data_IF_484280496903
#
_entry.id   IF_484280496903
#
_cell.length_a   1.000
_cell.length_b   1.000
_cell.length_c   1.000
_cell.angle_alpha   90.00
_cell.angle_beta   90.00
_cell.angle_gamma   90.00
#
_symmetry.space_group_name_H-M   'P 1'
#
loop_
_entity.id
_entity.type
_entity.pdbx_description
1 polymer ?
#
# COMPACT_ATOMS: atom_id res chain seq x y z
N UNK A 1 -9.69 -11.24 25.33
CA UNK A 1 -9.86 -11.70 23.61
C UNK A 1 -8.67 -11.37 23.25
N UNK A 2 -8.56 -11.84 22.25
CA UNK A 2 -7.01 -11.33 21.28
C UNK A 2 -7.99 -12.14 20.05
N UNK A 3 -7.21 -11.70 18.70
CA UNK A 3 -7.28 -12.48 17.01
C UNK A 3 -6.15 -13.14 17.47
N UNK A 4 -6.15 -14.29 16.89
CA UNK A 4 -5.47 -15.70 16.66
C UNK A 4 -5.22 -15.35 15.32
N UNK A 5 -5.72 -14.98 14.27
CA UNK A 5 -5.26 -15.16 12.50
C UNK A 5 -6.58 -14.65 12.34
N UNK A 6 -5.76 -13.92 10.97
CA UNK A 6 -7.05 -13.52 10.01
C UNK A 6 -6.61 -13.91 8.90
N UNK A 7 -7.53 -14.38 7.93
CA UNK A 7 -7.19 -14.51 6.33
C UNK A 7 -8.58 -13.92 5.47
N UNK A 8 -7.92 -12.52 5.21
CA UNK A 8 -8.21 -11.30 5.12
C UNK A 8 -7.32 -10.40 3.61
N UNK A 9 -8.07 -10.26 2.60
CA UNK A 9 -7.12 -10.36 1.51
C UNK A 9 -6.56 -8.75 1.37
N UNK A 10 -5.36 -8.42 1.07
CA UNK A 10 -5.32 -7.19 0.85
C UNK A 10 -6.21 -5.96 0.20
N UNK A 11 -6.50 -6.69 -1.08
CA UNK A 11 -7.39 -6.14 -2.20
C UNK A 11 -7.95 -7.13 -2.73
N UNK A 12 -9.42 -6.05 -3.14
CA UNK A 12 -10.36 -7.15 -4.12
C UNK A 12 -11.34 -6.46 -5.20
N UNK A 13 -11.45 -6.91 -6.09
CA UNK A 13 -12.19 -6.71 -7.52
C UNK A 13 -13.49 -6.20 -7.12
N UNK A 14 -14.31 -4.67 -7.48
CA UNK A 14 -15.61 -4.55 -7.22
C UNK A 14 -16.68 -5.38 -7.82
N UNK A 15 -17.80 -5.85 -7.54
CA UNK A 15 -18.63 -6.49 -7.92
C UNK A 15 -18.14 -7.98 -7.97
N UNK A 16 -16.92 -8.48 -7.58
CA UNK A 16 -16.58 -10.14 -7.82
C UNK A 16 -17.16 -10.26 -6.26
N UNK A 17 -17.18 -11.24 -6.10
CA UNK A 17 -17.07 -12.45 -4.57
C UNK A 17 -16.08 -12.47 -4.04
N UNK A 18 -16.09 -12.02 -2.55
CA UNK A 18 -14.97 -12.25 -1.57
C UNK A 18 -15.41 -12.94 -0.35
N UNK A 19 -14.18 -13.71 0.20
CA UNK A 19 -14.42 -14.61 1.67
C UNK A 19 -13.09 -13.72 2.35
N UNK A 20 -13.52 -13.75 3.73
CA UNK A 20 -12.44 -13.38 4.92
C UNK A 20 -12.99 -14.25 6.08
N UNK A 21 -12.21 -14.43 6.54
CA UNK A 21 -12.06 -15.44 8.08
C UNK A 21 -11.53 -14.78 9.10
N UNK A 22 -11.40 -14.75 10.16
CA UNK A 22 -10.86 -13.97 11.55
C UNK A 22 -11.00 -15.25 12.52
N UNK A 23 -10.31 -15.91 13.51
CA UNK A 23 -10.16 -16.26 14.14
C UNK A 23 -10.23 -16.17 15.80
N UNK A 24 -11.28 -15.58 16.47
CA UNK A 24 -11.24 -15.07 17.90
C UNK A 24 -10.51 -16.08 18.86
N UNK A 25 -9.86 -16.17 19.79
CA UNK A 25 -9.36 -16.60 21.31
C UNK A 25 -9.41 -15.60 22.46
N UNK A 26 -8.85 -16.48 23.19
CA UNK A 26 -8.96 -15.68 24.62
C UNK A 26 -10.48 -15.10 25.27
N UNK A 27 -11.50 -15.97 24.61
CA UNK A 27 -13.06 -15.08 24.26
C UNK A 27 -13.30 -14.78 25.91
N UNK A 28 -12.75 -14.77 26.98
CA UNK A 28 -13.04 -14.94 28.45
C UNK A 28 -12.21 -14.36 28.77
N UNK A 29 -11.13 -13.15 28.43
CA UNK A 29 -9.80 -13.12 29.21
C UNK A 29 -9.96 -11.48 28.67
N UNK A 30 -9.94 -10.29 29.53
CA UNK A 30 -9.66 -8.79 29.69
C UNK A 30 -10.70 -8.11 28.60
N UNK A 31 -12.20 -8.63 29.16
CA UNK A 31 -12.57 -8.55 29.86
C UNK A 31 -13.02 -9.68 30.53
N UNK A 32 -12.53 -10.33 31.75
CA UNK A 32 -13.37 -11.37 32.25
C UNK A 32 -15.10 -11.40 31.96
N UNK A 33 -15.36 -12.36 31.33
CA UNK A 33 -16.74 -12.46 30.80
C UNK A 33 -17.13 -13.54 30.82
N UNK A 34 -18.36 -14.39 31.58
CA UNK A 34 -18.41 -15.58 31.40
C UNK A 34 -19.62 -15.80 30.15
N UNK A 35 -20.28 -14.69 29.97
CA UNK A 35 -21.16 -14.97 28.74
C UNK A 35 -21.49 -13.41 27.86
N UNK A 36 -21.36 -13.17 26.95
CA UNK A 36 -21.68 -12.05 26.19
C UNK A 36 -22.20 -12.96 24.55
N UNK A 37 -22.04 -11.65 23.81
CA UNK A 37 -22.92 -11.69 22.22
C UNK A 37 -22.11 -11.22 21.69
N UNK A 38 -21.53 -11.28 20.37
CA UNK A 38 -20.99 -11.18 19.01
C UNK A 38 -21.93 -10.82 18.21
N UNK A 39 -20.81 -9.70 17.80
CA UNK A 39 -21.64 -8.94 16.69
C UNK A 39 -21.13 -8.65 15.43
N UNK A 40 -21.22 -8.08 14.40
CA UNK A 40 -20.21 -7.81 13.30
C UNK A 40 -21.34 -7.15 11.92
N UNK A 41 -20.41 -6.32 11.15
CA UNK A 41 -20.29 -5.14 10.38
C UNK A 41 -19.53 -5.39 9.16
N UNK A 42 -19.79 -5.39 7.68
CA UNK A 42 -19.30 -5.24 6.63
C UNK A 42 -19.85 -4.21 5.79
N UNK A 43 -19.32 -3.80 5.21
CA UNK A 43 -19.37 -2.80 3.59
C UNK A 43 -20.25 -3.76 2.57
N UNK A 44 -19.39 -5.09 2.59
CA UNK A 44 -19.90 -5.40 1.32
C UNK A 44 -21.32 -6.22 1.50
N UNK A 45 -21.10 -6.36 0.23
CA UNK A 45 -23.29 -6.62 -0.45
C UNK A 45 -23.49 -7.92 -0.52
N UNK A 46 -24.37 -8.29 -0.81
CA UNK A 46 -25.18 -9.43 -0.64
C UNK A 46 -24.41 -10.63 0.27
N UNK A 47 -24.26 -10.68 1.23
CA UNK A 47 -23.75 -10.63 2.71
C UNK A 47 -24.18 -12.12 2.89
N UNK A 48 -23.42 -13.03 3.55
CA UNK A 48 -23.51 -14.19 4.22
C UNK A 48 -22.34 -14.45 5.44
N UNK A 49 -22.91 -13.99 6.67
CA UNK A 49 -21.38 -14.66 7.89
C UNK A 49 -22.05 -15.70 8.42
N UNK A 50 -20.92 -16.27 8.84
CA UNK A 50 -20.99 -17.73 9.63
C UNK A 50 -20.22 -17.29 10.63
N UNK A 51 -21.11 -18.20 11.77
CA UNK A 51 -19.85 -18.19 13.37
C UNK A 51 -19.59 -19.46 13.56
N UNK A 52 -18.30 -20.16 13.94
CA UNK A 52 -18.58 -21.53 13.66
C UNK A 52 -17.29 -21.73 15.22
N UNK A 53 -17.82 -22.68 16.20
CA UNK A 53 -17.40 -22.33 17.48
C UNK A 53 -16.46 -23.82 17.72
N UNK A 54 -15.44 -24.00 18.42
CA UNK A 54 -14.80 -25.03 18.59
C UNK A 54 -14.03 -25.23 20.30
N UNK A 55 -13.70 -26.11 20.37
CA UNK A 55 -13.77 -26.48 21.53
C UNK A 55 -12.00 -26.33 22.07
N UNK A 56 -11.81 -26.84 23.29
CA UNK A 56 -10.37 -26.80 23.70
C UNK A 56 -9.70 -27.97 22.94
N UNK A 57 -10.36 -28.92 22.09
CA UNK A 57 -9.31 -30.11 21.46
C UNK A 57 -9.87 -29.91 19.95
N UNK A 58 -10.03 -28.44 19.58
CA UNK A 58 -10.51 -27.97 18.17
C UNK A 58 -11.16 -28.38 17.38
N UNK A 59 -11.92 -29.49 18.19
CA UNK A 59 -13.47 -29.93 17.60
C UNK A 59 -14.58 -28.94 17.67
N UNK A 60 -15.20 -28.16 16.32
CA UNK A 60 -16.24 -28.25 16.03
C UNK A 60 -17.50 -28.20 16.70
N UNK A 61 -18.20 -27.52 17.31
CA UNK A 61 -18.92 -28.08 18.66
C UNK A 61 -20.85 -27.01 17.95
N UNK A 62 -20.54 -26.28 17.80
CA UNK A 62 -21.71 -25.36 16.92
C UNK A 62 -21.41 -24.41 15.30
N UNK A 63 -22.21 -23.98 14.80
CA UNK A 63 -22.29 -23.21 14.27
C UNK A 63 -23.46 -22.54 13.82
N UNK A 64 -23.56 -21.18 13.68
CA UNK A 64 -24.62 -19.93 13.12
C UNK A 64 -24.32 -19.43 11.78
N UNK A 65 -25.19 -19.31 11.51
CA UNK A 65 -25.35 -18.17 10.36
C UNK A 65 -26.45 -17.10 9.99
N UNK A 66 -25.64 -16.22 9.39
CA UNK A 66 -26.46 -14.62 9.52
C UNK A 66 -26.32 -14.35 7.93
N UNK A 67 -27.06 -13.45 7.75
CA UNK A 67 -27.62 -12.61 6.67
C UNK A 67 -27.47 -11.49 6.85
N UNK A 68 -27.09 -10.37 5.70
CA UNK A 68 -26.89 -8.75 5.52
C UNK A 68 -25.83 -8.28 6.14
N UNK A 69 -25.06 -7.09 5.67
CA UNK A 69 -24.35 -5.96 5.99
C UNK A 69 -24.13 -6.06 7.52
N UNK A 70 -24.92 -6.65 8.29
CA UNK A 70 -24.86 -6.36 10.07
C UNK A 70 -25.86 -7.77 10.58
N UNK A 71 -24.35 -8.70 11.47
CA UNK A 71 -25.11 -9.53 12.32
C UNK A 71 -24.88 -9.21 13.92
N UNK A 72 -25.90 -9.86 14.46
CA UNK A 72 -25.88 -9.82 16.14
C UNK A 72 -26.53 -10.97 16.88
N UNK A 73 -26.08 -11.45 17.95
CA UNK A 73 -26.87 -12.22 18.54
C UNK A 73 -26.11 -13.85 18.68
N UNK A 74 -24.84 -13.56 18.06
CA UNK A 74 -23.81 -15.19 18.24
C UNK A 74 -23.52 -15.03 19.56
N UNK A 75 -24.35 -16.09 20.46
CA UNK A 75 -24.07 -16.02 21.84
C UNK A 75 -22.70 -16.89 21.80
N UNK A 76 -21.93 -16.06 23.07
CA UNK A 76 -20.30 -17.09 23.40
C UNK A 76 -20.39 -17.04 25.17
N UNK A 77 -20.72 -18.10 25.37
CA UNK A 77 -20.26 -18.40 27.19
C UNK A 77 -19.56 -19.51 27.63
N UNK A 78 -18.77 -18.98 28.18
CA UNK A 78 -18.23 -20.27 29.12
C UNK A 78 -18.65 -21.98 29.29
N UNK A 79 -20.51 -21.65 29.89
CA UNK A 79 -20.83 -23.18 29.54
C UNK A 79 -21.18 -23.61 28.45
N UNK A 80 -20.55 -23.52 27.13
CA UNK A 80 -20.91 -23.73 26.11
C UNK A 80 -19.54 -24.96 25.75
N UNK A 81 -18.40 -24.85 26.89
CA UNK A 81 -17.11 -25.70 26.17
C UNK A 81 -16.25 -24.50 25.14
N UNK A 82 -16.59 -23.50 24.47
CA UNK A 82 -16.25 -23.08 23.39
C UNK A 82 -14.87 -22.65 23.40
N UNK A 83 -13.89 -22.58 23.30
CA UNK A 83 -12.06 -22.06 23.56
C UNK A 83 -12.28 -21.27 22.35
N UNK A 84 -12.28 -21.49 21.36
CA UNK A 84 -12.55 -20.89 20.32
C UNK A 84 -13.34 -20.15 18.89
N UNK A 85 -13.32 -19.07 18.42
CA UNK A 85 -15.09 -18.88 17.54
C UNK A 85 -13.73 -18.05 16.28
N UNK A 86 -14.69 -18.68 14.93
CA UNK A 86 -14.18 -18.55 13.77
C UNK A 86 -15.52 -17.72 12.79
N UNK A 87 -15.08 -16.94 12.60
CA UNK A 87 -16.01 -15.97 12.00
C UNK A 87 -15.76 -15.42 10.37
N UNK A 88 -16.07 -15.97 9.57
CA UNK A 88 -16.02 -16.06 8.17
C UNK A 88 -17.30 -15.16 7.83
N UNK A 89 -17.14 -14.39 7.22
CA UNK A 89 -17.73 -13.42 5.82
C UNK A 89 -17.75 -13.57 4.31
N UNK A 90 -18.79 -13.98 3.74
CA UNK A 90 -19.23 -13.87 2.33
C UNK A 90 -19.56 -13.15 1.55
N UNK A 91 -19.60 -12.29 0.83
CA UNK A 91 -20.31 -10.84 0.29
C UNK A 91 -19.25 -10.56 -1.64
N UNK A 92 -20.54 -9.64 -1.88
CA UNK A 92 -19.82 -9.05 -3.11
C UNK A 92 -18.96 -7.96 -2.64
N UNK A 93 -17.78 -7.22 -3.16
CA UNK A 93 -17.11 -6.46 -2.97
C UNK A 93 -18.02 -5.00 -3.51
N UNK A 94 -18.19 -4.16 -2.79
CA UNK A 94 -19.17 -2.72 -3.25
C UNK A 94 -18.29 -2.05 -4.20
N UNK A 95 -19.09 -0.93 -4.91
CA UNK A 95 -18.40 -0.31 -5.63
C UNK A 95 -17.41 0.67 -4.95
N UNK A 96 -16.60 1.31 -5.93
CA UNK A 96 -15.87 2.67 -5.00
C UNK A 96 -16.58 4.34 -5.26
N UNK A 97 -17.19 4.63 -3.98
CA UNK A 97 -17.70 5.89 -4.26
C UNK A 97 -16.82 7.25 -4.66
N UNK A 98 -15.75 6.81 -4.41
CA UNK A 98 -14.31 7.91 -4.83
C UNK A 98 -13.40 7.54 -4.86
N UNK A 99 -12.02 7.41 -6.08
CA UNK A 99 -10.82 7.50 -5.95
C UNK A 99 -9.97 8.13 -5.58
N UNK A 100 -9.24 7.61 -4.72
CA UNK A 100 -7.69 7.95 -4.54
C UNK A 100 -6.77 7.44 -4.38
N UNK A 101 -5.69 7.98 -5.18
CA UNK A 101 -4.31 7.63 -5.39
C UNK A 101 -3.67 7.18 -3.86
N UNK A 102 -3.40 8.36 -2.81
CA UNK A 102 -2.92 8.15 -1.99
C UNK A 102 -3.24 8.91 -0.66
N UNK A 103 -4.09 7.96 0.17
CA UNK A 103 -3.94 7.28 0.50
C UNK A 103 -5.00 6.03 -0.53
N UNK A 104 -4.88 4.97 -0.77
CA UNK A 104 -5.78 4.11 -1.54
C UNK A 104 -6.98 4.00 -0.78
N UNK A 105 -8.08 3.90 -1.79
CA UNK A 105 -9.46 4.30 -1.28
C UNK A 105 -9.70 2.26 -0.24
N UNK A 106 -10.67 2.32 0.34
CA UNK A 106 -10.49 0.87 1.49
C UNK A 106 -12.06 0.94 1.68
N UNK A 107 -12.79 -0.25 1.46
CA UNK A 107 -13.98 -0.77 2.01
C UNK A 107 -13.79 -1.44 3.91
N UNK A 108 -14.49 -1.46 4.38
CA UNK A 108 -14.58 -2.19 5.70
C UNK A 108 -14.88 -3.72 5.37
N UNK A 109 -14.22 -5.12 5.42
CA UNK A 109 -14.23 -6.51 5.27
C UNK A 109 -15.19 -7.00 6.53
N UNK A 110 -14.73 -6.93 7.57
CA UNK A 110 -14.83 -7.34 8.76
C UNK A 110 -14.55 -6.50 9.61
N UNK A 111 -15.93 -6.15 10.87
CA UNK A 111 -15.97 -5.42 11.94
C UNK A 111 -16.70 -6.30 12.78
N UNK A 112 -16.13 -6.43 13.87
CA UNK A 112 -16.22 -7.27 15.19
C UNK A 112 -16.62 -6.43 16.45
N UNK A 113 -17.66 -6.51 17.54
CA UNK A 113 -18.18 -6.21 18.46
C UNK A 113 -18.61 -7.15 19.29
N UNK A 114 -18.00 -6.81 20.75
CA UNK A 114 -18.16 -7.41 21.85
C UNK A 114 -19.06 -6.98 22.66
N UNK A 115 -20.96 -7.33 22.74
CA UNK A 115 -22.05 -6.63 23.17
C UNK A 115 -22.17 -7.41 24.57
N UNK A 116 -22.44 -6.67 25.56
CA UNK A 116 -22.68 -7.46 26.67
C UNK A 116 -24.44 -7.07 27.20
N UNK A 117 -24.45 -8.00 28.09
CA UNK A 117 -25.86 -7.76 28.35
C UNK A 117 -25.91 -6.78 29.19
N UNK A 118 -26.98 -5.58 29.05
CA UNK A 118 -27.05 -4.75 29.26
C UNK A 118 -26.67 -3.20 28.95
N UNK A 119 -25.91 -3.12 27.88
CA UNK A 119 -26.03 -2.43 26.69
C UNK A 119 -24.78 -1.86 26.65
N UNK A 120 -23.28 -2.67 26.81
CA UNK A 120 -22.16 -1.54 26.99
C UNK A 120 -21.76 -2.64 25.36
N UNK A 121 -21.13 -1.56 24.42
CA UNK A 121 -20.13 -2.62 22.97
C UNK A 121 -18.88 -2.48 23.37
N UNK A 122 -18.07 -3.23 23.13
CA UNK A 122 -16.41 -2.76 23.02
C UNK A 122 -16.51 -3.23 21.91
N UNK A 123 -15.34 -2.84 20.54
CA UNK A 123 -15.27 -3.10 19.48
C UNK A 123 -13.89 -4.25 19.86
N UNK A 124 -13.64 -5.03 19.03
CA UNK A 124 -12.75 -6.46 19.32
C UNK A 124 -11.49 -5.82 17.91
N UNK A 125 -11.90 -5.82 17.24
CA UNK A 125 -11.07 -5.42 15.85
C UNK A 125 -11.97 -5.07 14.42
N UNK A 126 -11.27 -4.58 13.30
CA UNK A 126 -11.79 -3.88 12.14
C UNK A 126 -10.80 -4.08 11.18
N UNK A 127 -11.26 -4.49 9.82
CA UNK A 127 -10.37 -5.34 8.64
C UNK A 127 -10.89 -3.84 7.65
N UNK A 128 -9.91 -3.67 7.07
CA UNK A 128 -9.99 -3.07 5.78
C UNK A 128 -9.20 -3.65 4.61
N UNK A 129 -9.86 -3.37 3.55
CA UNK A 129 -9.43 -4.01 2.18
C UNK A 129 -9.82 -3.28 1.21
N UNK A 130 -8.39 -3.03 0.05
CA UNK A 130 -8.44 -1.96 -1.21
C UNK A 130 -9.24 -2.62 -2.34
N UNK A 131 -10.60 -1.80 -2.46
CA UNK A 131 -11.37 -1.69 -3.53
C UNK A 131 -11.30 -1.34 -4.99
N UNK A 132 -10.85 -2.24 -6.16
CA UNK A 132 -10.13 -1.75 -7.49
C UNK A 132 -11.54 -2.28 -8.79
N UNK A 133 -11.43 -1.74 -9.65
CA UNK A 133 -11.37 -1.84 -11.12
C UNK A 133 -10.40 -2.29 -11.60
N UNK A 134 -10.92 -2.92 -12.82
CA UNK A 134 -9.61 -3.41 -14.01
C UNK A 134 -8.97 -1.89 -14.46
N UNK A 135 -9.77 -0.82 -14.56
CA UNK A 135 -9.53 0.32 -15.38
C UNK A 135 -8.53 1.09 -14.01
N UNK A 136 -8.93 0.98 -13.02
CA UNK A 136 -8.65 2.05 -11.74
C UNK A 136 -7.19 1.27 -11.44
N UNK A 137 -7.14 -0.18 -11.27
CA UNK A 137 -5.92 -0.92 -11.61
C UNK A 137 -5.11 -0.43 -12.43
N UNK A 138 -5.36 -0.39 -13.21
CA UNK A 138 -4.12 -0.54 -14.49
C UNK A 138 -3.74 0.65 -14.23
N UNK A 139 -4.09 2.15 -14.18
CA UNK A 139 -4.37 2.99 -14.03
C UNK A 139 -3.68 3.63 -12.47
N UNK A 140 -3.55 2.77 -11.40
CA UNK A 140 -2.48 2.68 -10.55
C UNK A 140 -1.11 2.49 -11.08
N UNK A 141 -1.21 1.28 -11.48
CA UNK A 141 0.26 0.34 -12.18
C UNK A 141 0.74 1.43 -12.89
N UNK A 142 0.27 2.24 -13.80
CA UNK A 142 0.71 3.31 -14.55
C UNK A 142 1.56 4.65 -13.11
N UNK A 143 1.07 4.82 -12.55
CA UNK A 143 1.35 5.96 -11.45
C UNK A 143 2.66 5.50 -11.12
N UNK A 144 2.26 4.30 -10.29
CA UNK A 144 3.47 3.68 -9.96
C UNK A 144 4.87 3.94 -10.23
N UNK A 145 4.98 3.22 -11.58
CA UNK A 145 6.21 3.31 -13.16
C UNK A 145 6.52 4.29 -12.91
N UNK A 146 5.50 5.50 -12.81
CA UNK A 146 5.94 7.05 -13.03
C UNK A 146 6.59 7.51 -12.15
N UNK A 147 6.04 7.01 -10.63
CA UNK A 147 6.48 7.89 -9.21
C UNK A 147 7.57 7.22 -9.03
N UNK A 148 8.01 5.86 -9.20
CA UNK A 148 9.50 4.86 -9.28
C UNK A 148 9.98 5.51 -9.97
N UNK A 149 10.06 6.12 -11.14
CA UNK A 149 10.92 6.49 -12.36
C UNK A 149 11.57 8.25 -11.90
N UNK A 150 10.51 8.92 -11.44
CA UNK A 150 10.78 10.12 -10.28
C UNK A 150 11.86 10.27 -9.24
N UNK A 151 11.62 9.01 -8.19
CA UNK A 151 12.36 8.91 -7.90
C UNK A 151 13.83 8.19 -7.78
N UNK A 152 13.66 7.59 -9.02
CA UNK A 152 14.80 7.14 -9.61
C UNK A 152 15.75 8.07 -10.40
N UNK A 153 14.83 9.01 -10.66
CA UNK A 153 15.58 10.47 -11.42
C UNK A 153 15.95 11.64 -10.51
N UNK A 154 16.15 11.10 -9.25
CA UNK A 154 16.57 12.05 -7.82
C UNK A 154 18.01 12.71 -8.30
N UNK A 155 18.02 13.62 -7.78
CA UNK A 155 19.59 14.83 -8.22
C UNK A 155 19.46 15.00 -9.46
N UNK A 156 18.27 14.95 -10.51
CA UNK A 156 18.66 15.22 -11.70
C UNK A 156 17.15 16.48 -11.50
N UNK A 157 16.77 17.53 -12.97
CA UNK A 157 15.85 18.44 -12.97
C UNK A 157 14.27 18.06 -12.98
N UNK A 158 13.40 17.03 -11.94
CA UNK A 158 12.00 16.40 -12.00
C UNK A 158 11.06 17.15 -12.23
N UNK A 159 11.21 18.77 -12.00
CA UNK A 159 10.12 19.50 -11.90
C UNK A 159 8.81 19.47 -13.09
N UNK A 160 9.52 18.91 -14.31
CA UNK A 160 8.38 18.73 -15.07
C UNK A 160 7.55 17.44 -14.68
N UNK A 161 8.26 16.41 -14.35
CA UNK A 161 8.09 14.64 -14.11
C UNK A 161 6.43 14.86 -12.64
N UNK A 162 7.12 15.34 -11.59
CA UNK A 162 6.56 16.03 -10.63
C UNK A 162 5.37 16.36 -10.79
N UNK A 163 5.20 17.83 -11.85
CA UNK A 163 4.23 18.55 -11.98
C UNK A 163 2.70 17.56 -13.09
N UNK A 164 3.80 16.87 -13.93
CA UNK A 164 2.60 15.77 -14.88
C UNK A 164 2.08 14.84 -14.01
N UNK A 165 2.95 14.27 -13.24
CA UNK A 165 2.33 13.13 -11.97
C UNK A 165 1.37 13.59 -11.20
N UNK A 166 1.60 15.07 -10.77
CA UNK A 166 0.45 15.57 -9.98
C UNK A 166 -0.84 15.76 -10.63
N UNK A 167 -0.45 16.12 -12.30
CA UNK A 167 -1.73 16.58 -12.77
C UNK A 167 -2.31 14.29 -13.26
N UNK A 168 -1.60 13.78 -13.30
CA UNK A 168 -2.19 12.11 -13.24
C UNK A 168 -3.01 11.91 -12.11
N UNK A 169 -2.45 12.22 -11.11
CA UNK A 169 -2.68 11.81 -9.98
C UNK A 169 -4.42 12.14 -9.82
N UNK A 170 -4.55 13.83 -10.27
CA UNK A 170 -5.48 14.68 -9.71
C UNK A 170 -6.81 13.74 -10.95
N UNK A 171 -6.41 13.38 -12.23
CA UNK A 171 -7.42 12.50 -12.95
C UNK A 171 -7.38 11.46 -12.72
N UNK A 172 -6.69 10.89 -11.84
CA UNK A 172 -7.09 9.38 -11.16
C UNK A 172 -8.36 9.86 -10.03
N UNK A 173 -7.90 10.99 -9.32
CA UNK A 173 -9.01 10.93 -8.39
C UNK A 173 -10.40 11.29 -9.06
N UNK A 174 -10.24 11.99 -9.91
CA UNK A 174 -11.44 12.70 -11.24
C UNK A 174 -11.89 11.40 -11.81
N UNK A 175 -11.30 10.03 -11.67
CA UNK A 175 -12.36 8.79 -12.47
C UNK A 175 -11.77 9.24 -14.22
N UNK A 176 -11.15 9.66 -14.25
CA UNK A 176 -10.39 9.75 -15.76
C UNK A 176 -9.20 8.65 -16.14
N UNK A 177 -9.18 7.53 -15.60
CA UNK A 177 -8.09 6.61 -15.60
C UNK A 177 -7.20 6.98 -17.25
N UNK A 178 -7.54 6.85 -18.20
CA UNK A 178 -7.31 6.59 -19.60
C UNK A 178 -6.55 7.75 -19.68
N UNK A 179 -6.89 9.24 -19.01
CA UNK A 179 -5.92 10.51 -18.80
C UNK A 179 -4.77 10.25 -18.10
N UNK A 180 -5.20 9.56 -16.87
CA UNK A 180 -4.29 9.26 -16.17
C UNK A 180 -2.87 8.61 -16.48
N UNK A 181 -3.53 7.53 -17.13
CA UNK A 181 -2.43 6.46 -17.93
C UNK A 181 -0.99 7.24 -18.88
N UNK A 182 -1.80 8.66 -19.91
CA UNK A 182 -1.46 9.07 -20.94
C UNK A 182 0.03 10.06 -19.76
N UNK A 183 -0.87 10.77 -18.62
CA UNK A 183 -0.09 11.75 -18.46
C UNK A 183 1.18 11.06 -16.63
N UNK A 184 0.72 9.65 -16.47
CA UNK A 184 1.74 9.22 -15.66
C UNK A 184 2.81 8.62 -16.54
N UNK A 185 2.53 8.18 -18.20
CA UNK A 185 3.61 7.57 -18.92
C UNK A 185 4.56 8.83 -19.67
N UNK A 186 3.75 10.10 -19.94
CA UNK A 186 4.51 11.21 -19.74
C UNK A 186 5.57 12.00 -18.95
N UNK A 187 5.02 11.45 -17.73
CA UNK A 187 5.72 11.93 -16.32
C UNK A 187 7.16 10.95 -16.23
N UNK A 188 6.79 9.55 -16.59
CA UNK A 188 7.74 8.48 -16.40
C UNK A 188 9.13 9.24 -17.25
N UNK A 189 8.47 9.12 -18.94
CA UNK A 189 9.10 9.66 -20.09
C UNK A 189 10.34 10.89 -19.57
N UNK A 190 9.56 11.93 -18.95
CA UNK A 190 10.43 13.16 -18.57
C UNK A 190 11.08 12.35 -17.74
N UNK A 191 10.99 12.43 -16.30
CA UNK A 191 11.86 11.76 -15.15
C UNK A 191 13.37 11.00 -15.98
N UNK A 192 12.80 9.95 -16.90
CA UNK A 192 13.85 9.47 -17.46
C UNK A 192 14.65 10.65 -18.48
N UNK A 193 14.04 11.17 -19.15
CA UNK A 193 14.88 12.18 -19.99
C UNK A 193 15.71 13.02 -19.26
N UNK A 194 15.14 13.76 -17.82
CA UNK A 194 16.07 14.37 -16.69
C UNK A 194 17.22 13.71 -16.67
N UNK A 195 17.28 12.24 -15.70
CA UNK A 195 17.90 11.29 -15.59
C UNK A 195 18.91 11.43 -16.29
N UNK A 196 18.80 11.03 -17.99
CA UNK A 196 20.12 10.98 -19.04
C UNK A 196 20.74 12.20 -19.15
N UNK A 197 19.85 13.01 -19.19
CA UNK A 197 20.48 14.48 -19.42
C UNK A 197 21.49 14.55 -18.60
N UNK A 198 21.34 14.94 -17.00
CA UNK A 198 22.04 14.77 -16.06
C UNK A 198 23.33 14.00 -15.60
N UNK A 199 23.01 12.62 -15.77
CA UNK A 199 24.18 11.74 -16.56
C UNK A 199 25.03 12.23 -17.33
N UNK A 200 25.06 12.54 -18.67
CA UNK A 200 25.69 13.38 -19.65
C UNK A 200 26.05 14.67 -18.91
N UNK A 201 25.80 15.59 -18.64
CA UNK A 201 26.46 16.82 -17.92
C UNK A 201 27.09 16.15 -17.25
N UNK A 202 27.30 15.30 -16.04
CA UNK A 202 28.15 15.22 -14.86
C UNK A 202 29.38 14.45 -15.92
N UNK A 203 29.36 13.68 -16.47
CA UNK A 203 30.26 13.32 -17.63
C UNK A 203 31.07 14.23 -18.41
N UNK A 204 30.26 15.06 -19.26
CA UNK A 204 31.07 16.41 -19.77
C UNK A 204 31.30 17.03 -18.98
N UNK A 205 31.51 17.08 -17.70
CA UNK A 205 32.13 18.14 -16.44
C UNK A 205 33.03 17.44 -16.37
N UNK A 206 33.19 15.72 -15.86
CA UNK A 206 34.12 15.34 -15.12
C UNK A 206 35.27 14.95 -16.62
N UNK A 207 34.93 15.11 -17.90
CA UNK A 207 35.67 14.90 -18.86
C UNK A 207 36.51 16.61 -19.45
N UNK A 208 35.75 17.50 -18.95
CA UNK A 208 36.08 19.01 -19.16
C UNK A 208 37.26 18.98 -18.17
N UNK A 209 36.89 18.18 -16.41
CA UNK A 209 37.63 18.68 -15.56
C UNK A 209 38.79 17.60 -15.54
N UNK A 210 39.04 16.81 -15.89
CA UNK A 210 39.74 15.64 -16.04
C UNK A 210 40.87 16.25 -17.09
N UNK A 211 40.37 17.06 -18.39
CA UNK A 211 40.96 17.82 -19.30
C UNK A 211 42.14 18.61 -18.86
N UNK A 212 41.41 19.81 -17.99
CA UNK A 212 42.16 20.43 -17.29
C UNK A 212 43.53 20.13 -16.39
N UNK A 213 43.14 19.09 -15.68
CA UNK A 213 44.45 18.62 -14.93
C UNK A 213 45.35 17.78 -15.58
N UNK A 214 44.98 17.71 -16.79
CA UNK A 214 45.92 17.02 -17.58
C UNK A 214 46.72 17.95 -17.90
N UNK A 215 46.19 19.27 -18.76
CA UNK A 215 46.92 20.53 -19.22
C UNK A 215 47.66 21.31 -18.19
N UNK A 216 46.92 21.35 -16.88
CA UNK A 216 48.12 21.79 -15.81
C UNK A 216 49.00 20.98 -15.68
N UNK A 217 49.26 19.47 -15.52
CA UNK A 217 50.04 18.52 -15.61
C UNK A 217 51.31 18.78 -16.54
N UNK A 218 50.96 18.73 -17.82
CA UNK A 218 52.34 19.15 -19.33
C UNK A 218 52.18 20.59 -18.94
N UNK A 219 51.67 21.55 -18.68
CA UNK A 219 51.70 22.93 -18.55
C UNK A 219 53.16 23.32 -17.53
N UNK A 220 52.76 22.73 -16.22
CA UNK A 220 53.52 22.44 -15.62
C UNK A 220 55.28 22.21 -15.15
N UNK A 221 54.78 21.14 -16.20
CA UNK A 221 56.29 19.95 -16.90
C UNK A 221 56.96 20.64 -17.95
N UNK A 222 56.37 21.39 -18.88
CA UNK A 222 56.70 22.47 -19.86
C UNK A 222 57.51 23.50 -19.28
N UNK A 223 57.02 24.19 -18.34
CA UNK A 223 57.14 25.32 -17.27
C UNK A 223 58.69 25.06 -16.75
N UNK A 224 58.69 23.75 -15.98
CA UNK A 224 59.54 23.16 -15.31
C UNK A 224 60.73 22.69 -15.44
N UNK A 225 60.49 22.64 -16.83
CA UNK A 225 61.61 22.36 -17.71
C UNK A 225 62.80 23.61 -18.81
N UNK A 226 61.17 24.46 -19.10
CA UNK A 226 62.22 25.52 -19.93
C UNK A 226 62.85 26.22 -18.63
N UNK A 227 62.68 26.25 -17.32
CA UNK A 227 63.61 27.41 -16.35
C UNK A 227 64.79 26.21 -16.48
N UNK A 228 65.40 24.93 -16.75
CA UNK A 228 66.53 24.55 -16.44
C UNK A 228 67.01 24.40 -18.04
N UNK A 229 66.83 25.21 -19.04
CA UNK A 229 67.31 26.10 -20.05
C UNK A 229 68.04 27.23 -20.27
N UNK A 230 68.00 28.02 -18.88
CA UNK A 230 69.04 28.98 -18.50
C UNK A 230 69.93 29.13 -17.82
N UNK A 231 70.98 28.20 -17.93
CA UNK A 231 72.54 28.72 -17.08
C UNK A 231 73.26 28.07 -18.44
N UNK A 232 73.97 28.71 -19.69
CA UNK A 232 75.51 28.31 -19.94
C UNK A 232 75.46 29.75 -19.72
N UNK A 233 76.92 30.07 -19.11
CA UNK A 233 77.48 31.59 -19.05
C UNK A 233 79.02 30.89 -19.82
N UNK A 234 79.44 31.60 -21.05
CA UNK A 234 80.44 31.60 -21.28
C UNK A 234 81.24 30.55 -22.51
N UNK A 235 80.80 30.37 -23.69
CA UNK A 235 82.19 30.74 -24.72
C UNK A 235 82.01 31.69 -25.39
#
# INVERSE_FOLDING_TARGET
MSVASDDVPDEAQVGSQVTASVTLEELYRSPQLESWTLAGQTDLEDVTWTVAYYDQTGARVDQQSFDGQNFSGAQIATADGTSEVEVTVTGIVPDVESFSYDPAQTFTIISLDQTREGGSSNDIDSWSVHHYTEESAAARDELDSARDAIERASGANTQQAEQTFANAVEAFNGEEFNLTTNLANEAETSANQARQSSQTTQLLIYAAGGLLVVALIVGGFLYWRSQQTTYDKLG
#
